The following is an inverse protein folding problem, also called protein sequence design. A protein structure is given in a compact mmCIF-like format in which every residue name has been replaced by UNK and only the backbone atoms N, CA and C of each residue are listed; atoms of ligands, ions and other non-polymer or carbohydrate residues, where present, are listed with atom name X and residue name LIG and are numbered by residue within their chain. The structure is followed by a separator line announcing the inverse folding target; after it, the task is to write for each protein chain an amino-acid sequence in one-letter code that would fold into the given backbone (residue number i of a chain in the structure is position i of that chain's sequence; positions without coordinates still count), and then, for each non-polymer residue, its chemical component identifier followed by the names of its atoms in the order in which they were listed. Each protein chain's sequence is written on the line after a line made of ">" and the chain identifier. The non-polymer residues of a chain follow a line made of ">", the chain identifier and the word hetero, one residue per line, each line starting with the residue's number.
data_IF_269132822628
#
_entry.id   IF_269132822628
#
_cell.length_a   1.000
_cell.length_b   1.000
_cell.length_c   1.000
_cell.angle_alpha   90.00
_cell.angle_beta   90.00
_cell.angle_gamma   90.00
#
_symmetry.space_group_name_H-M   'P 1'
#
loop_
_entity.id
_entity.type
_entity.pdbx_description
1 polymer ?
#
# COMPACT_ATOMS: atom_id res chain seq x y z
N UNK A 1 -4.66 1.70 -3.77
CA UNK A 1 -4.11 2.83 -2.94
C UNK A 1 -2.72 1.90 -1.76
N UNK A 2 -1.26 2.35 -1.95
CA UNK A 2 -0.71 1.98 -1.01
C UNK A 2 -0.71 2.16 0.29
N UNK A 3 -0.92 1.08 1.19
CA UNK A 3 -1.24 1.64 2.56
C UNK A 3 -0.25 0.93 3.57
N UNK A 4 0.32 1.45 5.10
CA UNK A 4 1.76 0.75 5.73
C UNK A 4 1.17 -0.64 6.51
N UNK A 5 0.00 -0.92 6.17
CA UNK A 5 -0.77 -1.94 7.00
C UNK A 5 -1.96 -2.81 5.58
N UNK A 6 -2.05 -3.79 5.77
CA UNK A 6 -2.74 -4.73 4.72
C UNK A 6 -4.18 -5.01 5.69
N UNK A 7 -5.64 -4.65 4.99
CA UNK A 7 -6.78 -4.67 5.89
C UNK A 7 -6.71 -5.42 6.75
N UNK A 8 -6.41 -7.04 6.20
CA UNK A 8 -6.56 -8.36 7.26
C UNK A 8 -5.91 -8.18 8.41
N UNK A 9 -4.47 -7.71 8.72
CA UNK A 9 -4.28 -7.22 10.38
C UNK A 9 -5.16 -6.67 10.93
N UNK A 10 -6.03 -5.59 10.67
CA UNK A 10 -6.74 -4.70 11.35
C UNK A 10 -7.97 -5.89 11.49
N UNK A 11 -8.75 -6.33 10.69
CA UNK A 11 -9.63 -7.72 10.84
C UNK A 11 -9.26 -8.68 12.33
N UNK A 12 -8.07 -9.16 11.95
CA UNK A 12 -7.38 -9.85 12.61
C UNK A 12 -7.53 -9.44 14.12
N UNK A 13 -6.77 -8.54 14.46
CA UNK A 13 -7.40 -7.37 15.96
C UNK A 13 -8.55 -7.32 15.90
N UNK A 14 -9.90 -7.35 15.08
CA UNK A 14 -10.74 -6.97 15.37
C UNK A 14 -11.66 -8.26 15.87
N UNK A 15 -10.98 -9.38 14.99
CA UNK A 15 -11.77 -10.80 15.39
C UNK A 15 -10.96 -11.29 17.16
N UNK A 16 -9.79 -10.88 16.93
CA UNK A 16 -8.93 -11.29 18.86
C UNK A 16 -10.06 -10.40 19.85
N UNK A 17 -10.19 -9.05 19.75
CA UNK A 17 -10.51 -7.90 20.52
C UNK A 17 -9.25 -7.20 20.72
N UNK A 18 -8.22 -6.62 20.37
CA UNK A 18 -7.35 -6.61 20.30
C UNK A 18 -7.54 -5.09 19.86
N UNK A 19 -6.68 -3.96 20.43
CA UNK A 19 -6.54 -2.72 19.59
C UNK A 19 -5.21 -3.12 18.92
N UNK A 20 -5.38 -1.79 17.74
CA UNK A 20 -4.35 -1.66 17.04
C UNK A 20 -3.57 -0.79 17.40
N UNK A 21 -2.56 -0.88 16.77
CA UNK A 21 -1.64 0.53 16.80
C UNK A 21 -1.82 1.60 16.55
N UNK A 22 -1.59 2.99 16.78
CA UNK A 22 -2.05 4.11 16.38
C UNK A 22 -1.20 4.57 15.17
N UNK A 23 -1.92 5.30 14.01
CA UNK A 23 -1.80 5.60 12.71
C UNK A 23 -2.02 4.25 11.78
N UNK A 24 -1.97 3.00 12.04
CA UNK A 24 -2.84 2.05 11.29
C UNK A 24 -4.04 2.57 10.35
N UNK A 25 -4.84 3.45 10.78
CA UNK A 25 -6.54 3.60 10.47
C UNK A 25 -6.92 4.77 11.07
N UNK A 26 -7.80 5.30 10.49
CA UNK A 26 -9.08 6.40 11.17
C UNK A 26 -10.08 5.93 10.69
N UNK A 27 -11.05 6.68 11.87
CA UNK A 27 -12.31 6.78 11.44
C UNK A 27 -12.81 7.34 10.17
N UNK A 28 -14.37 7.42 10.25
CA UNK A 28 -15.40 8.22 9.61
C UNK A 28 -15.04 9.42 9.55
N UNK A 29 -14.40 10.21 10.27
CA UNK A 29 -13.99 11.72 10.80
C UNK A 29 -12.53 11.87 10.06
N UNK A 30 -11.64 10.65 9.67
CA UNK A 30 -10.57 11.23 9.10
C UNK A 30 -9.60 10.82 10.58
N UNK A 31 -9.72 10.81 11.48
CA UNK A 31 -9.25 10.66 13.08
C UNK A 31 -8.32 9.56 13.19
N UNK A 32 -7.28 9.76 13.59
CA UNK A 32 -6.39 8.55 13.62
C UNK A 32 -6.90 7.70 14.80
N UNK A 33 -7.41 6.17 14.93
CA UNK A 33 -7.54 5.44 15.83
C UNK A 33 -7.20 4.32 16.22
N UNK A 34 -7.05 3.96 17.41
CA UNK A 34 -6.67 2.32 17.89
C UNK A 34 -7.68 1.34 17.77
N UNK A 35 -8.68 1.57 17.60
CA UNK A 35 -10.03 1.10 17.51
C UNK A 35 -10.46 0.34 15.88
N UNK A 36 -10.08 -0.98 15.64
CA UNK A 36 -10.33 -2.11 14.88
C UNK A 36 -11.87 -1.61 14.26
N UNK A 37 -12.89 -1.86 14.97
CA UNK A 37 -14.08 -1.53 14.65
C UNK A 37 -13.98 -0.27 13.95
N UNK A 38 -13.78 0.94 14.18
CA UNK A 38 -13.63 2.13 13.58
C UNK A 38 -13.57 2.39 12.81
N UNK A 39 -12.14 1.61 12.56
CA UNK A 39 -11.49 1.27 11.06
C UNK A 39 -12.24 1.16 10.03
N UNK A 40 -12.54 -0.19 10.37
CA UNK A 40 -13.34 -1.30 9.63
C UNK A 40 -14.78 -0.79 9.16
N UNK A 41 -15.16 0.02 9.92
CA UNK A 41 -16.75 0.54 10.01
C UNK A 41 -16.67 2.25 9.40
N UNK A 42 -16.70 2.52 8.00
CA UNK A 42 -16.69 3.79 7.31
C UNK A 42 -15.53 4.51 8.09
N UNK A 43 -14.45 3.74 8.02
CA UNK A 43 -13.06 4.49 8.50
C UNK A 43 -12.44 4.16 7.18
N UNK A 44 -11.18 3.99 7.55
CA UNK A 44 -9.73 3.54 6.35
C UNK A 44 -8.48 3.67 6.83
N UNK A 45 -7.81 3.13 6.06
CA UNK A 45 -6.53 2.92 6.60
C UNK A 45 -5.84 4.24 6.03
N UNK A 46 -4.31 4.05 6.76
CA UNK A 46 -3.34 5.52 5.98
C UNK A 46 -3.06 4.88 5.39
N UNK A 47 -2.46 5.97 4.66
CA UNK A 47 -1.48 5.34 3.45
C UNK A 47 0.43 5.42 4.05
N UNK A 48 0.69 4.74 3.33
CA UNK A 48 2.48 4.43 3.64
C UNK A 48 2.94 6.03 4.14
N UNK A 49 4.17 6.38 5.04
CA UNK A 49 4.05 7.54 5.34
C UNK A 49 3.09 8.29 6.65
N UNK A 50 1.94 7.62 6.79
CA UNK A 50 1.40 8.52 7.50
C UNK A 50 0.55 9.57 7.74
N UNK A 51 0.47 10.87 8.20
CA UNK A 51 -0.09 12.03 8.14
C UNK A 51 0.94 12.90 7.00
N UNK A 52 0.48 14.02 7.07
CA UNK A 52 1.05 14.83 5.92
C UNK A 52 2.30 15.47 6.43
N UNK A 53 2.61 15.50 7.92
CA UNK A 53 3.60 15.99 8.30
C UNK A 53 4.79 14.57 8.48
N UNK A 54 4.33 12.91 8.54
CA UNK A 54 5.45 12.26 8.22
C UNK A 54 5.54 11.45 6.61
N UNK A 55 5.08 12.47 5.48
CA UNK A 55 5.21 12.13 4.33
C UNK A 55 3.89 11.43 3.31
N UNK A 56 2.80 11.51 4.41
CA UNK A 56 1.85 10.64 3.67
C UNK A 56 1.69 10.50 2.17
N UNK A 57 1.58 11.67 1.96
CA UNK A 57 1.25 12.37 0.34
C UNK A 57 2.19 11.61 -0.70
N UNK A 58 3.22 10.85 -0.24
CA UNK A 58 4.29 10.15 -0.99
C UNK A 58 3.25 8.83 -1.29
N UNK A 59 3.43 8.42 0.00
CA UNK A 59 2.39 6.91 -0.19
C UNK A 59 1.09 7.11 -0.57
N UNK A 60 0.23 7.52 -0.45
CA UNK A 60 -0.93 8.50 -1.23
C UNK A 60 -0.18 8.15 -3.12
N UNK A 61 0.71 9.28 -3.55
CA UNK A 61 1.33 9.21 -4.82
C UNK A 61 1.65 8.44 -5.74
N UNK A 62 2.21 7.26 -4.28
CA UNK A 62 2.54 5.94 -5.02
C UNK A 62 1.64 5.04 -5.09
N UNK A 63 0.55 4.95 -4.63
CA UNK A 63 -1.05 4.41 -4.49
C UNK A 63 -1.43 4.74 -5.22
N UNK A 64 -1.64 6.00 -6.28
CA UNK A 64 -2.55 6.81 -7.07
C UNK A 64 -1.72 5.86 -8.58
N UNK A 65 -0.29 6.03 -8.26
CA UNK A 65 0.64 5.36 -9.97
C UNK A 65 -0.02 4.25 -10.07
N UNK A 66 -0.41 2.79 -8.96
CA UNK A 66 -0.31 1.54 -8.97
C UNK A 66 -2.08 1.57 -9.71
N UNK A 67 -2.83 2.40 -9.07
CA UNK A 67 -4.36 2.86 -9.54
C UNK A 67 -4.49 3.15 -11.13
N UNK A 68 -3.41 4.02 -11.56
CA UNK A 68 -3.31 4.08 -12.31
C UNK A 68 -3.28 2.92 -13.54
N UNK A 69 -2.04 2.32 -13.19
CA UNK A 69 -1.24 1.25 -14.36
C UNK A 69 -2.21 0.12 -13.93
N UNK A 70 -2.58 -0.27 -12.63
CA UNK A 70 -3.47 -1.93 -12.48
C UNK A 70 -5.41 -1.79 -12.82
N UNK A 71 -5.79 -0.34 -12.81
CA UNK A 71 -7.30 0.27 -12.98
C UNK A 71 -7.34 0.62 -14.38
N UNK A 72 -6.75 2.18 -14.45
CA UNK A 72 -7.02 2.79 -15.92
C UNK A 72 -6.30 2.40 -16.66
N UNK A 73 -5.19 1.76 -17.07
CA UNK A 73 -4.58 1.08 -18.33
C UNK A 73 -4.63 0.07 -18.76
N UNK A 74 -5.34 -1.01 -17.38
CA UNK A 74 -5.73 -2.35 -17.70
C UNK A 74 -6.82 -2.77 -17.97
N UNK A 75 -7.76 -1.43 -18.02
CA UNK A 75 -9.21 -1.31 -18.40
C UNK A 75 -10.05 -2.10 -17.00
N UNK A 76 -9.56 -1.58 -15.96
CA UNK A 76 -10.13 -2.53 -15.13
C UNK A 76 -11.00 -1.09 -14.26
N UNK A 77 -11.79 -2.23 -13.47
CA UNK A 77 -12.37 -1.33 -11.99
C UNK A 77 -11.10 -0.61 -11.25
N UNK A 78 -11.89 0.60 -10.84
CA UNK A 78 -11.05 1.21 -10.18
C UNK A 78 -11.83 2.00 -8.82
N UNK A 79 -11.05 2.56 -8.56
CA UNK A 79 -11.70 3.26 -6.97
C UNK A 79 -12.93 2.46 -6.13
N UNK A 80 -13.78 3.90 -5.64
CA UNK A 80 -15.10 3.23 -5.26
C UNK A 80 -15.56 2.27 -6.00
N UNK A 81 -15.57 1.98 -7.74
CA UNK A 81 -16.08 0.96 -8.35
C UNK A 81 -15.88 -0.41 -8.67
N UNK A 82 -14.78 -0.85 -7.27
CA UNK A 82 -14.31 -2.23 -7.31
C UNK A 82 -15.38 -2.67 -6.06
N UNK A 83 -15.84 -3.91 -6.42
CA UNK A 83 -16.64 -4.31 -4.71
C UNK A 83 -16.18 -4.65 -3.56
N UNK A 84 -16.82 -4.41 -2.82
CA UNK A 84 -16.17 -4.58 -1.41
C UNK A 84 -15.94 -5.95 -1.08
N UNK A 85 -14.51 -6.35 -0.36
CA UNK A 85 -13.51 -7.61 -0.49
C UNK A 85 -14.96 -8.21 0.46
N UNK A 86 -15.43 -8.43 1.30
CA UNK A 86 -16.48 -9.38 2.17
C UNK A 86 -17.88 -9.57 1.09
N UNK A 87 -17.79 -8.80 -0.36
CA UNK A 87 -18.99 -8.99 -1.18
C UNK A 87 -18.39 -10.03 -2.10
N UNK A 88 -19.33 -10.96 -2.62
CA UNK A 88 -18.85 -12.36 -3.76
C UNK A 88 -19.96 -12.25 -4.57
N UNK A 89 -21.07 -11.34 -4.38
CA UNK A 89 -22.16 -10.81 -5.37
C UNK A 89 -21.67 -10.73 -7.04
N UNK A 90 -20.54 -10.11 -7.24
CA UNK A 90 -20.09 -9.57 -8.30
C UNK A 90 -18.34 -9.74 -8.37
N UNK A 91 -18.02 -9.90 -9.71
CA UNK A 91 -16.59 -9.95 -10.34
C UNK A 91 -15.96 -8.89 -9.58
N UNK A 92 -14.84 -8.86 -9.19
CA UNK A 92 -13.91 -7.60 -8.39
C UNK A 92 -13.46 -7.11 -9.73
N UNK A 93 -13.45 -7.63 -10.88
CA UNK A 93 -12.58 -6.55 -12.04
C UNK A 93 -11.43 -5.75 -11.47
N UNK A 94 -10.29 -6.65 -11.10
CA UNK A 94 -9.26 -6.34 -10.58
C UNK A 94 -8.54 -6.56 -11.94
N UNK A 95 -7.78 -5.39 -12.63
CA UNK A 95 -6.36 -5.16 -13.46
C UNK A 95 -4.97 -5.25 -12.67
N UNK A 96 -3.82 -6.05 -13.44
CA UNK A 96 -2.51 -6.08 -12.77
C UNK A 96 -1.84 -5.30 -13.98
N UNK A 97 -0.34 -5.09 -13.51
CA UNK A 97 0.57 -4.30 -14.60
C UNK A 97 1.80 -4.97 -14.00
N UNK A 98 2.30 -5.63 -15.46
CA UNK A 98 3.50 -5.95 -14.94
C UNK A 98 4.90 -4.93 -16.55
N UNK A 99 5.73 -5.15 -15.36
CA UNK A 99 6.91 -4.23 -15.70
C UNK A 99 8.75 -5.05 -16.15
N UNK A 100 9.08 -5.41 -17.30
CA UNK A 100 9.86 -6.11 -17.44
C UNK A 100 10.85 -5.02 -18.54
N UNK A 101 12.43 -4.92 -17.15
CA UNK A 101 13.42 -4.26 -18.36
C UNK A 101 14.69 -5.01 -18.40
N UNK A 102 15.19 -4.45 -19.44
CA UNK A 102 16.38 -5.36 -19.74
C UNK A 102 17.15 -4.86 -19.31
N UNK A 103 17.87 -4.99 -18.28
CA UNK A 103 19.23 -4.07 -18.11
C UNK A 103 20.51 -3.96 -18.94
N UNK A 104 20.62 -4.89 -19.81
CA UNK A 104 21.62 -4.83 -21.01
C UNK A 104 21.38 -3.75 -21.69
N UNK A 105 20.74 -2.95 -21.89
CA UNK A 105 20.10 -1.94 -22.58
C UNK A 105 20.21 -0.55 -22.09
N UNK A 106 21.04 -0.31 -21.23
CA UNK A 106 20.70 0.76 -20.28
C UNK A 106 22.22 1.07 -20.24
N UNK A 107 23.05 0.29 -19.18
CA UNK A 107 24.54 0.43 -19.06
C UNK A 107 25.03 -1.03 -18.39
N UNK A 108 26.69 -1.14 -19.16
CA UNK A 108 27.52 -2.32 -18.87
C UNK A 108 27.36 -2.84 -17.06
N UNK A 109 27.69 -3.92 -17.09
CA UNK A 109 28.14 -4.43 -15.42
C UNK A 109 27.09 -3.87 -14.32
N UNK A 110 25.70 -4.22 -15.10
CA UNK A 110 24.44 -4.14 -13.70
C UNK A 110 24.59 -4.97 -12.98
N UNK A 111 25.23 -5.80 -12.69
CA UNK A 111 25.05 -6.82 -11.52
C UNK A 111 25.80 -6.51 -10.67
N UNK A 112 27.35 -6.06 -11.19
CA UNK A 112 28.46 -5.89 -10.61
C UNK A 112 28.15 -4.22 -9.69
N UNK A 113 27.91 -3.36 -10.19
CA UNK A 113 26.64 -2.04 -9.75
C UNK A 113 25.88 -2.68 -8.74
N UNK A 114 24.92 -3.95 -9.07
CA UNK A 114 23.83 -4.12 -7.90
C UNK A 114 24.46 -4.55 -6.92
N UNK A 115 25.68 -5.41 -7.01
CA UNK A 115 26.08 -6.03 -6.02
C UNK A 115 26.82 -5.06 -5.26
N UNK A 116 27.56 -4.15 -5.60
CA UNK A 116 28.62 -2.89 -4.40
C UNK A 116 27.69 -2.11 -4.06
N UNK A 117 26.35 -1.48 -4.58
CA UNK A 117 25.09 -0.93 -3.73
C UNK A 117 24.26 -1.86 -2.36
N UNK A 118 24.20 -3.05 -3.10
CA UNK A 118 23.47 -3.72 -1.80
C UNK A 118 24.71 -4.07 -1.03
N UNK A 119 26.15 -4.08 -1.29
CA UNK A 119 27.19 -3.81 -0.08
C UNK A 119 27.46 -2.85 0.85
N UNK A 120 27.37 -1.68 0.07
CA UNK A 120 27.29 -0.77 0.95
C UNK A 120 25.99 -0.17 1.62
N UNK A 121 24.79 -0.55 1.40
CA UNK A 121 23.40 -0.76 2.29
C UNK A 121 23.90 -1.19 3.26
N UNK A 122 24.46 -2.84 3.49
CA UNK A 122 24.66 -3.62 4.01
C UNK A 122 25.59 -3.27 5.64
N UNK A 123 26.34 -2.27 5.29
CA UNK A 123 27.42 -1.76 5.91
C UNK A 123 27.36 -0.82 6.81
N UNK A 124 26.17 0.37 6.46
CA UNK A 124 25.69 0.99 7.34
C UNK A 124 25.71 0.95 8.53
N UNK A 125 26.33 2.08 9.25
CA UNK A 125 25.86 1.85 10.16
C UNK A 125 23.96 2.15 10.90
N UNK A 126 23.62 1.73 11.22
CA UNK A 126 22.11 1.66 11.75
C UNK A 126 21.91 2.77 12.63
N UNK A 127 20.90 3.85 11.65
CA UNK A 127 21.13 5.31 12.41
C UNK A 127 19.25 5.09 13.11
#
# INVERSE_FOLDING_TARGET
>A
LLYLIPVFYVELHHRQGNSIPEGWGCDSSGKLSTDPAKVLEGGGLVPIGGSEATGGYKGYGLGMMVEIFCGILAGAQYSNKIRVWKVTDKVANLGQCFVALNPKCFAPNFQDRMSDLLHIHRNLEPV
#
